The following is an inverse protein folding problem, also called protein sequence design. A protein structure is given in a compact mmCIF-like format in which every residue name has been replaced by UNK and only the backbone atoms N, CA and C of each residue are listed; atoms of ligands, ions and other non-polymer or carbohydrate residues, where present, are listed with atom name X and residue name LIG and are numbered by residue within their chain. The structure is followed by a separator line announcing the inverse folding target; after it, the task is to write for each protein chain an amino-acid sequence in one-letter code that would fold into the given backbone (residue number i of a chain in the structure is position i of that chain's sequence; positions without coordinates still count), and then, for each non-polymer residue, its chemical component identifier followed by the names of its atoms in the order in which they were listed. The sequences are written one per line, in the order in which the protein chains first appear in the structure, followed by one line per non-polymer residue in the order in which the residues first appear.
data_IF_500485640609
#
_entry.id   IF_500485640609
#
_cell.length_a   1.000
_cell.length_b   1.000
_cell.length_c   1.000
_cell.angle_alpha   90.00
_cell.angle_beta   90.00
_cell.angle_gamma   90.00
#
_symmetry.space_group_name_H-M   'P 1'
#
loop_
_entity.id
_entity.type
_entity.pdbx_description
1 polymer ?
#
# COMPACT_ATOMS: atom_id res chain seq x y z
N UNK A 1 -5.59 25.69 -5.61
CA UNK A 1 -6.44 24.76 -6.37
C UNK A 1 -6.08 23.36 -5.44
N UNK A 2 -7.26 22.56 -5.50
CA UNK A 2 -6.83 21.03 -4.55
C UNK A 2 -6.55 20.24 -5.97
N UNK A 3 -4.96 19.57 -5.44
CA UNK A 3 -4.36 18.63 -6.51
C UNK A 3 -5.43 18.00 -6.33
N UNK A 4 -5.84 17.31 -7.63
CA UNK A 4 -6.69 16.23 -8.05
C UNK A 4 -5.86 14.77 -7.43
N UNK A 5 -6.71 14.23 -6.83
CA UNK A 5 -6.77 12.75 -6.15
C UNK A 5 -6.54 11.91 -7.65
N UNK A 6 -4.93 11.30 -7.44
CA UNK A 6 -5.37 10.60 -9.04
C UNK A 6 -6.01 9.49 -8.39
N UNK A 7 -6.66 8.49 -9.00
CA UNK A 7 -7.61 6.90 -8.89
C UNK A 7 -6.45 6.14 -9.04
N UNK A 8 -6.83 5.11 -8.32
CA UNK A 8 -5.64 3.80 -8.15
C UNK A 8 -6.19 3.20 -9.32
N UNK A 9 -5.62 2.97 -10.56
CA UNK A 9 -6.00 2.13 -11.62
C UNK A 9 -6.40 0.85 -11.19
N UNK A 10 -7.39 0.20 -11.42
CA UNK A 10 -7.66 -1.82 -11.46
C UNK A 10 -9.11 -1.58 -10.69
N UNK A 11 -9.72 -2.55 -10.31
CA UNK A 11 -10.14 -3.55 -9.71
C UNK A 11 -9.97 -3.37 -8.25
N UNK A 12 -11.15 -3.56 -7.09
CA UNK A 12 -10.64 -3.65 -5.92
C UNK A 12 -10.33 -5.44 -5.79
N UNK A 13 -9.53 -5.79 -5.49
CA UNK A 13 -9.45 -7.19 -5.25
C UNK A 13 -10.72 -7.62 -3.82
N UNK A 14 -11.42 -9.09 -4.04
CA UNK A 14 -11.80 -9.83 -3.42
C UNK A 14 -10.49 -9.63 -2.16
N UNK A 15 -11.30 -9.40 -0.90
CA UNK A 15 -11.12 -9.30 0.29
C UNK A 15 -10.83 -10.65 0.74
N UNK A 16 -11.46 -11.84 -0.10
CA UNK A 16 -10.91 -13.37 0.29
C UNK A 16 -9.35 -13.84 -0.48
N UNK A 17 -9.62 -13.01 -1.62
CA UNK A 17 -8.09 -13.30 -2.43
C UNK A 17 -7.29 -12.25 -2.19
N UNK A 18 -6.85 -11.65 -0.63
CA UNK A 18 -5.48 -10.79 -0.92
C UNK A 18 -3.87 -11.54 -1.29
N UNK A 19 -3.62 -10.58 -2.25
CA UNK A 19 -2.33 -11.19 -2.30
C UNK A 19 -1.24 -11.04 -0.66
N UNK A 20 -0.36 -12.40 -0.88
CA UNK A 20 0.41 -12.34 0.32
C UNK A 20 1.35 -11.02 0.28
N UNK A 21 1.76 -10.55 1.37
CA UNK A 21 2.83 -9.27 2.17
C UNK A 21 1.43 -8.31 1.67
N UNK A 22 1.76 -6.89 0.79
CA UNK A 22 1.34 -5.79 0.94
C UNK A 22 0.30 -5.85 -0.09
N UNK A 23 -1.33 -5.66 0.87
CA UNK A 23 -2.40 -5.00 -0.06
C UNK A 23 -2.55 -4.44 -1.21
N UNK A 24 -1.70 -3.42 -1.59
CA UNK A 24 -1.17 -2.25 -2.14
C UNK A 24 -0.41 -2.62 -3.77
N UNK A 25 0.48 -3.66 -3.20
CA UNK A 25 1.68 -3.99 -3.82
C UNK A 25 1.44 -4.56 -5.06
N UNK A 26 0.20 -4.89 -6.11
CA UNK A 26 -0.26 -5.06 -7.33
C UNK A 26 -0.74 -3.66 -7.79
N UNK A 27 -1.18 -2.73 -7.19
CA UNK A 27 -1.94 -1.55 -7.50
C UNK A 27 -0.59 -0.04 -7.05
N UNK A 28 -0.13 -0.27 -6.05
CA UNK A 28 1.26 0.79 -5.75
C UNK A 28 2.04 1.14 -6.81
N UNK A 29 2.49 2.51 -7.78
CA UNK A 29 3.20 2.61 -8.37
C UNK A 29 4.85 2.75 -7.24
N UNK A 30 4.71 2.54 -6.88
CA UNK A 30 6.54 2.09 -5.39
C UNK A 30 7.15 1.07 -5.45
N UNK A 31 5.81 -0.31 -5.86
CA UNK A 31 5.97 -1.90 -5.62
C UNK A 31 7.27 -2.34 -6.17
N UNK A 32 7.90 -2.99 -5.03
CA UNK A 32 9.16 -3.52 -5.15
C UNK A 32 9.03 -4.67 -4.86
N UNK A 33 9.70 -5.54 -5.03
CA UNK A 33 9.44 -7.53 -4.74
C UNK A 33 9.45 -8.04 -2.96
N UNK A 34 9.74 -7.13 -2.86
CA UNK A 34 9.89 -7.00 -1.04
C UNK A 34 7.99 -6.94 -0.61
N UNK A 35 7.68 -6.21 -1.63
CA UNK A 35 6.18 -5.69 -0.94
C UNK A 35 5.72 -7.08 -1.43
N UNK A 36 6.00 -8.00 -1.82
CA UNK A 36 5.07 -8.92 -2.10
C UNK A 36 5.09 -10.52 -0.97
N UNK A 37 6.76 -10.35 -0.37
CA UNK A 37 6.87 -11.25 0.04
C UNK A 37 6.26 -11.21 1.85
N UNK A 38 6.59 -10.11 2.12
CA UNK A 38 5.65 -9.53 4.26
C UNK A 38 5.01 -8.84 3.76
N UNK A 39 4.31 -8.69 5.27
CA UNK A 39 3.41 -7.66 5.03
C UNK A 39 4.45 -6.46 6.12
N UNK A 40 4.52 -5.33 5.83
CA UNK A 40 5.11 -4.09 6.07
C UNK A 40 4.81 -4.17 7.75
N UNK A 41 5.73 -3.88 8.63
CA UNK A 41 5.19 -3.40 10.06
C UNK A 41 4.41 -2.39 9.61
N UNK A 42 4.11 -2.27 11.32
CA UNK A 42 3.09 -0.71 11.46
C UNK A 42 3.69 0.31 11.99
N UNK A 43 4.12 1.19 11.34
CA UNK A 43 5.21 2.56 11.25
C UNK A 43 4.98 3.63 11.83
N UNK A 44 5.19 4.42 12.67
CA UNK A 44 4.41 6.01 13.11
C UNK A 44 5.57 7.02 12.55
N UNK A 45 4.66 7.28 11.28
CA UNK A 45 5.44 8.44 10.25
C UNK A 45 5.48 10.21 10.96
N UNK A 46 4.40 10.22 11.95
CA UNK A 46 3.92 11.27 12.55
C UNK A 46 3.38 11.15 13.92
N UNK A 47 3.31 11.83 15.15
CA UNK A 47 2.51 11.70 15.80
C UNK A 47 0.93 11.32 16.10
N UNK A 48 0.41 11.94 14.87
CA UNK A 48 -0.60 11.05 14.10
C UNK A 48 -1.28 10.24 13.33
N UNK A 49 -0.15 9.68 12.29
CA UNK A 49 -0.14 9.33 11.13
C UNK A 49 0.67 7.87 11.55
N UNK A 50 0.29 6.88 11.10
CA UNK A 50 1.08 5.52 10.97
C UNK A 50 0.76 5.02 9.81
N UNK A 51 1.69 3.94 8.92
CA UNK A 51 1.42 3.27 7.82
C UNK A 51 2.31 1.81 7.73
N UNK A 52 1.64 1.30 6.74
CA UNK A 52 2.28 -0.15 6.71
C UNK A 52 3.28 0.21 4.95
N UNK A 53 4.41 0.60 5.07
CA UNK A 53 5.23 0.89 3.97
C UNK A 53 6.33 0.78 4.52
N UNK A 54 7.03 -0.03 3.50
CA UNK A 54 8.42 -0.46 3.25
C UNK A 54 9.64 1.00 3.59
N UNK A 55 8.75 1.77 2.80
CA UNK A 55 9.16 3.47 2.30
C UNK A 55 8.83 4.26 3.68
N UNK A 56 7.99 3.98 4.62
CA UNK A 56 7.27 4.85 5.35
C UNK A 56 8.65 5.08 6.67
#
# INVERSE_FOLDING_TARGET
GRKRLQAIPGLVPSLLDLPPGCRFSDRCPLAVPECRTAEPELRQVTPQHRARCLFA
#
